data_IF_089452699612
#
_entry.id   IF_089452699612
#
_cell.length_a   1.000
_cell.length_b   1.000
_cell.length_c   1.000
_cell.angle_alpha   90.00
_cell.angle_beta   90.00
_cell.angle_gamma   90.00
#
_symmetry.space_group_name_H-M   'P 1'
#
loop_
_entity.id
_entity.type
_entity.pdbx_description
1 polymer ?
#
# COMPACT_ATOMS: atom_id res chain seq x y z
N UNK A 1 -34.21 24.15 16.37
CA UNK A 1 -34.24 23.26 17.66
C UNK A 1 -34.48 21.59 16.76
N UNK A 2 -33.54 21.22 16.13
CA UNK A 2 -33.24 20.20 15.28
C UNK A 2 -33.52 19.28 16.13
N UNK A 3 -34.73 18.16 15.87
CA UNK A 3 -35.03 16.49 16.79
C UNK A 3 -33.80 16.08 15.49
N UNK A 4 -32.79 15.63 16.00
CA UNK A 4 -32.14 14.31 15.28
C UNK A 4 -33.86 13.28 14.94
N UNK A 5 -33.64 12.79 14.25
CA UNK A 5 -34.60 11.23 14.05
C UNK A 5 -33.75 10.59 14.93
N UNK A 6 -34.42 9.87 16.14
CA UNK A 6 -34.07 8.78 16.43
C UNK A 6 -34.46 7.87 15.53
N UNK A 7 -34.13 6.90 15.20
CA UNK A 7 -34.28 5.44 14.59
C UNK A 7 -34.57 4.88 15.30
N UNK A 8 -35.89 4.96 16.04
CA UNK A 8 -36.44 4.55 17.17
C UNK A 8 -37.09 2.98 16.66
N UNK A 9 -36.34 1.94 17.08
CA UNK A 9 -37.12 0.80 16.77
C UNK A 9 -36.07 -0.33 18.12
N UNK A 10 -36.03 0.09 19.23
CA UNK A 10 -36.03 -0.70 20.40
C UNK A 10 -36.48 -2.07 20.35
N UNK A 11 -36.04 -2.97 19.96
CA UNK A 11 -37.00 -4.34 20.17
C UNK A 11 -37.58 -4.37 20.90
N UNK A 12 -38.63 -4.73 21.78
CA UNK A 12 -39.01 -5.12 23.08
C UNK A 12 -38.44 -6.25 23.99
N UNK A 13 -37.55 -5.45 25.13
CA UNK A 13 -37.31 -6.62 26.12
C UNK A 13 -35.73 -7.10 25.95
N UNK A 14 -35.06 -7.99 26.44
CA UNK A 14 -33.56 -8.57 26.06
C UNK A 14 -33.13 -8.35 24.65
N UNK A 15 -33.52 -8.12 23.44
CA UNK A 15 -33.00 -8.50 22.83
C UNK A 15 -32.37 -7.49 21.91
N UNK A 16 -32.21 -6.46 22.26
CA UNK A 16 -31.57 -5.23 22.24
C UNK A 16 -31.66 -4.39 20.78
N UNK A 17 -30.70 -3.34 19.95
CA UNK A 17 -31.13 -2.44 19.06
C UNK A 17 -31.71 -3.86 17.74
N UNK A 18 -32.80 -3.20 16.87
CA UNK A 18 -32.69 -3.71 15.74
C UNK A 18 -31.76 -3.16 14.88
N UNK A 19 -31.27 -4.07 13.90
CA UNK A 19 -30.22 -3.57 12.84
C UNK A 19 -30.07 -4.02 11.33
N UNK A 20 -29.82 -2.99 10.56
CA UNK A 20 -30.00 -2.77 8.87
C UNK A 20 -28.83 -3.45 8.84
N UNK A 21 -29.08 -3.92 6.87
CA UNK A 21 -27.48 -4.09 6.32
C UNK A 21 -28.16 -3.44 4.59
N UNK A 22 -27.33 -3.84 3.78
CA UNK A 22 -27.41 -3.00 2.71
C UNK A 22 -28.58 -3.13 1.94
N UNK A 23 -29.43 -4.37 1.97
CA UNK A 23 -30.83 -4.62 1.53
C UNK A 23 -32.02 -4.03 1.75
N UNK A 24 -31.88 -3.70 3.27
CA UNK A 24 -32.70 -3.31 4.11
C UNK A 24 -33.15 -1.21 3.60
N UNK A 25 -32.07 -1.18 2.91
CA UNK A 25 -32.31 0.26 2.99
C UNK A 25 -31.72 0.67 0.92
N UNK A 26 -32.06 1.79 0.70
CA UNK A 26 -32.15 2.36 -0.51
C UNK A 26 -31.66 4.10 0.27
N UNK A 27 -30.79 4.45 -1.16
CA UNK A 27 -30.75 6.13 -0.69
C UNK A 27 -31.15 6.50 -1.55
N UNK A 28 -32.41 7.82 -1.18
CA UNK A 28 -33.28 8.56 -1.41
C UNK A 28 -32.69 9.33 -2.72
N UNK A 29 -33.15 9.34 -3.71
CA UNK A 29 -32.69 10.28 -4.99
C UNK A 29 -33.00 11.69 -4.55
N UNK A 30 -32.14 12.62 -4.57
CA UNK A 30 -32.39 14.32 -4.17
C UNK A 30 -32.02 15.01 -5.64
N UNK A 31 -32.13 16.04 -5.69
CA UNK A 31 -31.53 17.21 -6.95
C UNK A 31 -30.25 17.61 -6.73
N UNK A 32 -29.42 17.20 -8.01
CA UNK A 32 -28.51 17.88 -8.61
C UNK A 32 -28.13 18.07 -9.80
N UNK A 33 -27.20 18.92 -9.78
CA UNK A 33 -26.43 19.96 -11.10
C UNK A 33 -25.18 19.27 -11.83
N UNK A 34 -24.67 17.94 -10.71
CA UNK A 34 -23.49 17.44 -11.34
C UNK A 34 -23.53 16.23 -11.93
N UNK A 35 -22.27 16.24 -13.32
CA UNK A 35 -22.68 15.41 -14.17
C UNK A 35 -21.64 13.75 -13.93
N UNK A 36 -22.15 13.11 -13.81
CA UNK A 36 -21.33 11.35 -12.74
C UNK A 36 -20.02 11.70 -13.67
N UNK A 37 -19.64 11.65 -14.21
CA UNK A 37 -17.92 12.03 -14.94
C UNK A 37 -16.91 12.82 -14.21
N UNK A 38 -17.86 13.65 -13.43
CA UNK A 38 -16.79 14.99 -12.57
C UNK A 38 -17.05 14.93 -11.43
N UNK A 39 -17.72 13.42 -10.88
CA UNK A 39 -17.41 13.49 -9.45
C UNK A 39 -16.09 12.69 -9.02
N UNK A 40 -15.53 13.89 -7.90
CA UNK A 40 -14.17 13.74 -7.27
C UNK A 40 -15.11 12.08 -6.22
N UNK A 41 -14.50 11.19 -6.14
CA UNK A 41 -14.17 9.99 -5.35
C UNK A 41 -13.17 10.06 -4.48
N UNK A 42 -12.11 11.03 -4.22
CA UNK A 42 -11.22 10.78 -3.37
C UNK A 42 -11.67 10.38 -1.85
N UNK A 43 -10.59 10.18 -1.15
CA UNK A 43 -11.48 9.95 0.04
C UNK A 43 -9.85 9.82 1.32
N UNK A 44 -9.83 9.77 2.31
CA UNK A 44 -9.29 9.07 3.41
C UNK A 44 -9.64 8.11 3.75
N UNK A 45 -8.35 7.43 3.71
CA UNK A 45 -8.07 5.65 4.00
C UNK A 45 -7.41 5.93 5.71
N UNK A 46 -6.54 6.84 6.13
CA UNK A 46 -6.34 6.86 7.17
C UNK A 46 -6.19 8.59 7.86
N UNK A 47 -5.74 8.90 8.97
CA UNK A 47 -5.50 10.61 9.15
C UNK A 47 -5.15 11.20 8.45
N UNK A 48 -3.18 10.38 7.63
CA UNK A 48 -2.70 10.85 6.69
C UNK A 48 -2.50 10.67 5.20
N UNK A 49 -3.31 9.55 5.22
CA UNK A 49 -3.72 8.87 4.07
C UNK A 49 -4.31 8.96 3.12
N UNK A 50 -4.49 9.28 1.65
CA UNK A 50 -5.60 9.72 0.80
C UNK A 50 -5.72 8.97 0.01
N UNK A 51 -7.15 8.82 -0.61
CA UNK A 51 -6.76 7.28 -1.50
C UNK A 51 -7.81 8.27 -3.04
N UNK A 52 -7.83 8.01 -4.08
CA UNK A 52 -7.91 8.37 -5.15
C UNK A 52 -9.65 7.79 -5.09
N UNK A 53 -9.62 7.36 -4.73
CA UNK A 53 -11.04 6.02 -4.72
C UNK A 53 -11.35 5.28 -3.49
N UNK A 54 -12.26 5.17 -2.91
CA UNK A 54 -12.52 4.67 -1.54
C UNK A 54 -12.63 3.02 -2.06
N UNK A 55 -11.37 2.79 -2.80
CA UNK A 55 -11.54 1.16 -2.39
C UNK A 55 -10.21 0.37 -1.72
N UNK A 56 -10.32 -0.23 -0.72
CA UNK A 56 -9.18 -1.30 -0.45
C UNK A 56 -9.56 -2.96 -0.52
N UNK A 57 -8.27 -3.64 -1.10
CA UNK A 57 -8.47 -5.15 -1.13
C UNK A 57 -8.18 -5.76 0.24
N UNK A 58 -8.91 -6.56 0.46
CA UNK A 58 -9.05 -7.20 1.36
C UNK A 58 -7.65 -8.30 1.80
N UNK A 59 -7.26 -8.19 3.49
CA UNK A 59 -6.05 -8.84 3.63
C UNK A 59 -6.37 -10.79 3.91
N UNK A 60 -6.65 -10.90 2.80
CA UNK A 60 -7.18 -12.28 2.51
C UNK A 60 -5.61 -12.84 1.41
N UNK A 61 -5.36 -13.98 1.45
CA UNK A 61 -4.55 -15.17 1.12
C UNK A 61 -4.72 -15.21 -0.26
N UNK A 62 -6.70 -15.39 -0.82
CA UNK A 62 -7.26 -15.32 -1.91
C UNK A 62 -7.33 -14.11 -2.63
N UNK A 63 -7.25 -13.11 -2.24
CA UNK A 63 -7.31 -11.71 -2.97
C UNK A 63 -5.79 -11.02 -2.55
N UNK A 64 -5.31 -10.66 -1.92
CA UNK A 64 -4.11 -9.66 -2.01
C UNK A 64 -2.71 -10.46 -1.49
N UNK A 65 -1.95 -10.36 -2.70
CA UNK A 65 -0.50 -10.63 -2.70
C UNK A 65 -0.10 -9.20 -3.58
N UNK A 66 1.52 -9.23 -3.76
CA UNK A 66 1.48 -7.96 -4.28
C UNK A 66 1.72 -7.91 -5.62
N UNK A 67 0.75 -8.35 -6.57
CA UNK A 67 0.15 -8.37 -7.62
C UNK A 67 -1.24 -7.22 -8.16
N UNK A 68 -2.40 -7.80 -6.57
CA UNK A 68 -3.47 -7.42 -6.36
C UNK A 68 -3.23 -5.63 -5.99
N UNK A 69 -1.76 -6.17 -4.87
CA UNK A 69 -1.71 -4.71 -4.00
C UNK A 69 -0.88 -3.39 -5.34
N UNK A 70 -0.38 -4.04 -6.22
CA UNK A 70 -0.37 -2.88 -7.10
C UNK A 70 -1.26 -2.32 -8.17
N UNK A 71 -2.01 -3.54 -8.67
CA UNK A 71 -2.96 -3.37 -9.58
C UNK A 71 -3.88 -1.76 -8.76
N UNK A 72 -4.41 -2.49 -6.61
CA UNK A 72 -4.90 -1.39 -6.36
C UNK A 72 -4.66 -0.07 -6.64
N UNK A 73 -3.26 -0.08 -5.90
CA UNK A 73 -2.28 1.28 -5.69
C UNK A 73 -2.58 1.94 -7.19
N UNK A 74 -2.27 1.32 -8.34
CA UNK A 74 -2.35 2.25 -9.26
C UNK A 74 -3.86 2.40 -9.93
N UNK A 75 -5.27 1.98 -9.62
CA UNK A 75 -6.03 2.35 -9.83
C UNK A 75 -6.96 3.96 -8.67
N UNK A 76 -5.95 3.76 -7.60
CA UNK A 76 -5.80 4.93 -6.89
C UNK A 76 -6.80 4.49 -5.61
N UNK A 77 -6.82 3.12 -4.80
CA UNK A 77 -6.90 2.29 -4.08
C UNK A 77 -5.75 2.25 -3.72
N UNK A 78 -5.99 1.20 -2.36
CA UNK A 78 -4.41 0.45 -2.00
C UNK A 78 -4.84 -1.52 -1.75
N UNK A 79 -3.91 -1.54 -1.58
CA UNK A 79 -4.22 -3.39 -1.14
C UNK A 79 -3.45 -3.61 -0.01
N UNK A 80 -4.13 -4.57 1.01
CA UNK A 80 -3.76 -5.07 2.21
C UNK A 80 -3.01 -6.04 2.23
N UNK A 81 -1.93 -6.54 2.12
CA UNK A 81 -1.45 -7.73 2.21
C UNK A 81 -1.78 -8.86 3.35
N UNK A 82 -2.10 -10.01 3.27
CA UNK A 82 -2.65 -10.95 4.25
C UNK A 82 -1.23 -11.76 5.10
N UNK A 83 -1.79 -12.15 6.08
CA UNK A 83 -0.75 -12.23 6.94
C UNK A 83 -0.37 -13.73 7.15
N UNK A 84 -1.03 -14.37 6.09
CA UNK A 84 -0.79 -15.80 6.02
C UNK A 84 0.42 -16.37 5.30
N UNK A 85 1.30 -15.69 5.91
CA UNK A 85 2.98 -16.15 5.20
C UNK A 85 3.62 -16.19 6.27
N UNK A 86 4.91 -16.49 6.20
CA UNK A 86 6.50 -16.31 7.20
C UNK A 86 6.53 -14.48 7.11
N UNK A 87 7.28 -14.36 7.74
CA UNK A 87 7.62 -12.53 8.44
C UNK A 87 8.28 -12.02 7.14
N UNK A 88 8.75 -12.88 6.29
CA UNK A 88 10.27 -13.01 5.38
C UNK A 88 9.29 -12.72 4.34
N UNK A 89 8.19 -13.06 4.15
CA UNK A 89 7.64 -13.82 2.75
C UNK A 89 6.67 -12.59 2.54
N UNK A 90 5.78 -12.09 3.31
CA UNK A 90 5.01 -11.01 3.83
C UNK A 90 5.87 -9.65 3.45
N UNK A 91 7.22 -9.90 4.70
CA UNK A 91 7.79 -8.52 3.64
C UNK A 91 8.18 -8.02 2.66
N UNK A 92 8.81 -9.21 1.81
CA UNK A 92 9.29 -9.25 0.52
C UNK A 92 8.25 -8.67 -0.41
N UNK A 93 6.88 -9.10 0.15
CA UNK A 93 5.61 -9.05 -0.87
C UNK A 93 5.49 -6.91 -0.87
N UNK A 94 5.79 -6.95 0.24
CA UNK A 94 6.02 -5.06 0.62
C UNK A 94 6.76 -4.75 -0.16
N UNK A 95 8.46 -5.08 -0.19
CA UNK A 95 9.19 -4.69 -1.11
C UNK A 95 9.14 -5.14 -2.35
N UNK A 96 8.75 -5.89 -3.06
CA UNK A 96 8.50 -5.99 -4.64
C UNK A 96 6.92 -4.89 -5.00
N UNK A 97 6.19 -4.43 -4.14
CA UNK A 97 4.81 -3.73 -4.47
C UNK A 97 5.50 -2.02 -4.12
N UNK A 98 6.73 -1.66 -3.22
CA UNK A 98 7.70 -0.22 -3.08
C UNK A 98 8.64 -0.34 -4.34
N UNK A 99 9.26 -1.51 -5.21
CA UNK A 99 9.86 -1.66 -6.23
C UNK A 99 8.71 -1.28 -7.46
N UNK A 100 7.86 -1.24 -7.80
CA UNK A 100 6.96 -1.90 -8.72
C UNK A 100 6.67 -0.41 -9.66
N UNK A 101 6.62 0.78 -9.13
CA UNK A 101 7.16 1.96 -9.62
C UNK A 101 7.91 2.62 -8.44
N UNK A 102 9.05 3.69 -8.99
CA UNK A 102 9.85 4.48 -8.20
C UNK A 102 10.09 5.75 -9.22
N UNK A 103 9.87 6.70 -8.51
CA UNK A 103 9.46 8.20 -9.07
C UNK A 103 11.11 8.42 -9.35
N UNK A 104 11.95 7.95 -8.11
CA UNK A 104 13.46 7.91 -8.20
C UNK A 104 13.71 6.53 -7.14
N UNK A 105 14.83 5.94 -7.72
CA UNK A 105 15.51 5.00 -6.92
C UNK A 105 16.06 5.57 -6.00
N UNK A 106 16.38 5.38 -4.50
CA UNK A 106 17.38 5.98 -4.30
C UNK A 106 18.85 5.37 -3.76
N UNK A 107 18.23 3.77 -4.27
CA UNK A 107 19.45 3.21 -3.65
C UNK A 107 19.44 1.73 -4.94
N UNK A 108 19.58 2.51 -6.13
CA UNK A 108 19.78 1.85 -7.17
C UNK A 108 20.71 0.04 -6.89
N UNK A 109 20.24 -0.46 -7.64
CA UNK A 109 21.44 -1.95 -7.23
C UNK A 109 22.15 -1.66 -8.47
N UNK A 110 23.44 -1.84 -8.09
CA UNK A 110 24.76 -1.09 -8.66
C UNK A 110 25.72 -2.88 -8.96
N UNK A 111 26.53 -3.02 -9.86
CA UNK A 111 27.67 -4.19 -9.80
C UNK A 111 28.83 -3.02 -10.04
N UNK A 112 30.04 -4.20 -10.02
CA UNK A 112 31.31 -3.58 -10.12
C UNK A 112 31.82 -3.89 -11.28
N UNK A 113 33.32 -3.15 -11.91
CA UNK A 113 33.34 -3.37 -13.09
C UNK A 113 33.74 -4.68 -13.47
N UNK A 114 34.64 -5.74 -12.68
CA UNK A 114 35.22 -6.71 -12.77
C UNK A 114 34.21 -8.10 -12.70
N UNK A 115 33.01 -7.99 -12.44
CA UNK A 115 32.37 -8.71 -12.03
C UNK A 115 31.98 -9.39 -13.49
N UNK A 116 31.45 -11.06 -13.41
CA UNK A 116 31.10 -11.96 -14.75
C UNK A 116 29.99 -11.20 -15.17
N UNK A 117 29.72 -11.58 -16.48
CA UNK A 117 28.38 -11.63 -17.17
C UNK A 117 27.53 -12.67 -16.65
N UNK A 118 27.85 -13.52 -15.97
CA UNK A 118 26.70 -14.49 -15.44
C UNK A 118 26.40 -14.27 -14.29
N UNK A 119 27.30 -13.09 -13.19
CA UNK A 119 27.26 -12.75 -12.13
C UNK A 119 26.27 -11.45 -12.45
N UNK A 120 26.02 -11.21 -13.26
CA UNK A 120 25.01 -9.83 -13.50
C UNK A 120 23.92 -10.41 -13.95
N UNK A 121 23.72 -11.48 -14.64
CA UNK A 121 22.67 -12.19 -15.13
C UNK A 121 21.68 -12.68 -13.97
N UNK A 122 22.20 -13.41 -12.85
CA UNK A 122 22.25 -13.95 -12.08
C UNK A 122 21.40 -12.94 -10.89
N UNK A 123 22.24 -11.82 -10.96
CA UNK A 123 21.46 -10.44 -10.43
C UNK A 123 20.21 -9.68 -11.09
N UNK A 124 20.58 -9.46 -12.28
CA UNK A 124 18.84 -8.89 -13.01
C UNK A 124 17.89 -9.85 -13.02
N UNK A 125 18.06 -11.45 -12.81
CA UNK A 125 17.25 -12.06 -12.86
C UNK A 125 16.31 -12.50 -11.39
N UNK A 126 17.45 -12.34 -10.50
CA UNK A 126 16.79 -12.28 -9.39
C UNK A 126 16.22 -11.17 -8.26
N UNK A 127 16.30 -9.84 -8.99
CA UNK A 127 15.93 -8.78 -9.12
C UNK A 127 14.75 -7.98 -9.55
N UNK A 128 14.58 -8.56 -10.79
CA UNK A 128 13.91 -8.39 -12.29
C UNK A 128 14.26 -7.12 -13.14
N UNK A 129 15.82 -6.57 -12.87
CA UNK A 129 16.23 -5.37 -13.21
C UNK A 129 16.62 -5.61 -14.59
N UNK A 130 16.76 -4.67 -15.64
CA UNK A 130 16.89 -5.03 -16.77
C UNK A 130 18.52 -4.10 -17.42
N UNK A 131 18.80 -3.75 -16.30
CA UNK A 131 20.74 -2.84 -16.20
C UNK A 131 20.92 -2.84 -15.26
N UNK A 132 21.82 -2.60 -15.00
CA UNK A 132 22.68 -2.05 -13.45
C UNK A 132 23.64 -0.59 -13.91
N UNK A 133 23.56 0.14 -12.96
CA UNK A 133 24.94 1.22 -13.06
C UNK A 133 26.24 0.37 -12.60
N UNK A 134 27.15 0.75 -13.26
CA UNK A 134 28.79 0.30 -13.04
C UNK A 134 29.30 1.60 -12.41
N UNK A 135 29.69 0.68 -10.96
CA UNK A 135 30.19 1.34 -10.29
C UNK A 135 31.63 1.01 -9.56
N UNK A 136 32.94 1.99 -9.24
CA UNK A 136 33.98 1.75 -8.64
C UNK A 136 34.04 1.33 -7.11
N UNK A 137 34.73 0.71 -6.80
CA UNK A 137 34.82 0.65 -5.20
C UNK A 137 34.64 1.69 -4.22
N UNK A 138 34.21 3.19 -4.51
CA UNK A 138 33.97 4.01 -4.12
C UNK A 138 32.91 4.64 -4.22
N UNK A 139 32.44 4.01 -4.74
CA UNK A 139 30.78 4.23 -5.44
C UNK A 139 30.76 5.77 -6.43
N UNK A 140 31.39 5.17 -7.06
CA UNK A 140 31.32 6.63 -8.12
C UNK A 140 31.20 5.62 -9.69
N UNK A 141 30.24 6.14 -10.33
CA UNK A 141 29.55 5.90 -11.49
C UNK A 141 30.91 6.24 -12.51
N UNK A 142 31.00 4.47 -13.02
CA UNK A 142 32.02 4.37 -14.46
C UNK A 142 31.53 4.35 -15.37
N UNK A 143 30.38 3.64 -15.70
CA UNK A 143 29.24 2.89 -16.68
C UNK A 143 27.87 2.48 -16.44
N UNK A 144 27.24 1.87 -17.35
CA UNK A 144 25.97 1.51 -17.23
C UNK A 144 26.12 0.28 -18.22
N UNK A 145 25.58 -1.43 -17.91
CA UNK A 145 25.06 -2.10 -18.78
C UNK A 145 24.18 -2.50 -18.25
N UNK A 146 23.09 -3.08 -19.42
CA UNK A 146 21.40 -3.53 -19.76
C UNK A 146 21.83 -4.96 -20.80
N UNK A 147 20.39 -5.35 -20.96
CA UNK A 147 20.15 -6.30 -21.10
C UNK A 147 20.22 -5.96 -22.82
N UNK A 148 20.53 -4.61 -23.21
CA UNK A 148 20.48 -4.71 -24.82
C UNK A 148 21.99 -4.77 -25.25
N UNK A 149 22.95 -4.68 -24.26
CA UNK A 149 24.58 -4.62 -24.47
C UNK A 149 24.97 -6.01 -24.25
N UNK A 150 23.92 -7.02 -23.66
CA UNK A 150 24.25 -8.72 -23.42
C UNK A 150 23.28 -9.57 -25.00
N UNK A 151 22.69 -8.73 -25.71
CA UNK A 151 21.27 -9.38 -26.93
C UNK A 151 23.39 -10.00 -28.05
N UNK A 152 24.85 -9.65 -27.98
CA UNK A 152 25.50 -9.76 -28.88
C UNK A 152 26.29 -10.53 -28.37
N UNK A 153 26.29 -11.04 -26.84
CA UNK A 153 27.26 -11.78 -26.15
C UNK A 153 26.76 -13.02 -26.73
N UNK A 154 27.56 -13.75 -26.78
CA UNK A 154 27.24 -15.60 -26.37
C UNK A 154 27.44 -16.17 -25.65
N UNK A 155 26.38 -16.92 -25.09
CA UNK A 155 26.29 -17.13 -23.53
C UNK A 155 27.51 -17.68 -22.95
N UNK A 156 28.02 -18.65 -24.06
CA UNK A 156 29.62 -19.00 -23.58
C UNK A 156 30.85 -18.38 -23.54
N UNK A 157 30.16 -16.94 -23.23
CA UNK A 157 31.58 -15.57 -23.15
C UNK A 157 30.76 -15.37 -22.24
N UNK A 158 29.96 -15.84 -21.07
CA UNK A 158 29.45 -15.30 -20.27
C UNK A 158 30.46 -14.92 -18.97
N UNK A 159 30.92 -15.97 -18.57
CA UNK A 159 32.22 -16.87 -17.18
C UNK A 159 33.49 -15.78 -17.94
N UNK A 160 33.41 -15.38 -19.01
CA UNK A 160 34.74 -15.21 -19.26
C UNK A 160 35.14 -13.89 -19.68
N UNK A 161 34.12 -13.14 -19.53
CA UNK A 161 33.87 -11.53 -20.57
C UNK A 161 33.39 -11.14 -18.90
N UNK A 162 34.27 -9.94 -18.15
CA UNK A 162 33.56 -8.50 -17.40
C UNK A 162 32.99 -7.99 -18.00
N UNK A 163 31.99 -7.16 -16.66
CA UNK A 163 30.61 -5.99 -17.17
C UNK A 163 31.99 -4.92 -17.33
N UNK A 164 33.01 -4.53 -17.19
CA UNK A 164 33.45 -3.90 -18.07
C UNK A 164 33.87 -3.79 -19.28
N UNK A 165 33.93 -4.94 -20.17
CA UNK A 165 34.54 -4.93 -21.15
C UNK A 165 32.95 -4.92 -22.42
N UNK A 166 31.80 -5.61 -21.79
CA UNK A 166 30.33 -4.81 -22.57
C UNK A 166 29.98 -3.78 -21.98
N UNK A 167 30.02 -3.15 -20.84
CA UNK A 167 28.84 -2.20 -20.48
C UNK A 167 29.13 -0.65 -21.19
N UNK A 168 28.27 0.30 -21.27
CA UNK A 168 28.61 1.52 -21.54
C UNK A 168 29.42 2.13 -20.86
N UNK A 169 30.72 2.95 -21.17
CA UNK A 169 31.06 3.30 -20.45
C UNK A 169 30.83 5.20 -20.15
N UNK A 170 31.55 5.84 -19.62
CA UNK A 170 31.36 7.26 -19.46
C UNK A 170 31.85 7.94 -20.50
N UNK A 171 31.50 9.09 -21.36
CA UNK A 171 30.53 9.75 -20.61
C UNK A 171 29.41 9.35 -20.90
N UNK A 172 28.46 9.54 -19.63
CA UNK A 172 27.15 8.83 -19.73
C UNK A 172 26.29 10.46 -19.51
N UNK A 173 24.77 10.15 -19.90
CA UNK A 173 23.73 11.35 -19.31
C UNK A 173 23.23 10.63 -17.71
N UNK A 174 23.39 12.20 -17.22
CA UNK A 174 23.00 11.79 -15.71
C UNK A 174 22.57 13.15 -15.38
N UNK A 175 22.22 12.77 -14.01
CA UNK A 175 21.24 14.17 -13.25
C UNK A 175 21.90 14.50 -11.80
N UNK A 176 21.71 15.92 -11.57
CA UNK A 176 21.94 15.76 -9.93
C UNK A 176 20.94 14.59 -9.26
N UNK A 177 21.72 14.55 -7.93
CA UNK A 177 19.95 13.90 -6.79
C UNK A 177 19.08 15.47 -7.08
N UNK A 178 17.93 15.06 -6.51
CA UNK A 178 17.12 16.02 -6.86
C UNK A 178 16.45 16.87 -7.68
N UNK A 179 16.95 16.47 -8.93
CA UNK A 179 16.56 16.88 -10.38
C UNK A 179 15.08 16.67 -10.15
N UNK A 180 14.60 18.20 -10.74
CA UNK A 180 13.23 18.15 -11.08
C UNK A 180 12.65 17.30 -12.05
N UNK A 181 11.20 16.53 -12.06
CA UNK A 181 10.54 15.17 -12.92
C UNK A 181 10.49 15.68 -14.64
N UNK A 182 9.96 16.81 -14.33
CA UNK A 182 10.07 17.39 -15.63
C UNK A 182 11.20 17.38 -16.47
N UNK A 183 12.25 17.54 -15.80
CA UNK A 183 13.58 18.17 -16.00
C UNK A 183 14.21 16.49 -16.33
N UNK A 184 13.90 15.38 -15.41
CA UNK A 184 14.88 14.15 -15.65
C UNK A 184 14.00 13.83 -16.83
N UNK A 185 12.73 13.61 -17.28
CA UNK A 185 11.69 13.45 -18.10
C UNK A 185 12.48 14.12 -19.70
N UNK A 186 13.08 15.63 -19.51
CA UNK A 186 13.37 16.27 -20.93
C UNK A 186 14.90 15.36 -21.19
N UNK A 187 15.71 15.43 -20.28
CA UNK A 187 17.07 14.41 -20.39
C UNK A 187 17.27 13.25 -21.20
N UNK A 188 16.27 12.23 -20.07
CA UNK A 188 15.82 11.14 -20.73
C UNK A 188 15.34 11.02 -22.06
N UNK A 189 14.39 12.12 -22.64
CA UNK A 189 14.11 11.89 -24.27
C UNK A 189 14.86 12.85 -25.27
N UNK A 190 15.20 14.02 -24.62
CA UNK A 190 16.68 14.52 -25.18
C UNK A 190 17.57 13.32 -25.76
N UNK A 191 18.26 12.46 -24.64
CA UNK A 191 19.52 11.62 -25.34
C UNK A 191 18.98 10.23 -25.78
N UNK A 192 17.42 10.34 -25.94
CA UNK A 192 16.86 9.04 -25.67
C UNK A 192 17.65 7.72 -25.40
N UNK A 193 17.76 7.66 -24.10
CA UNK A 193 18.59 6.64 -22.96
C UNK A 193 16.61 6.36 -22.41
N UNK A 194 17.10 5.09 -21.67
CA UNK A 194 16.22 4.81 -20.70
C UNK A 194 16.54 4.92 -19.36
N UNK A 195 17.54 4.94 -19.26
CA UNK A 195 17.80 5.11 -17.41
C UNK A 195 18.60 6.07 -17.30
N UNK A 196 18.64 6.87 -16.61
CA UNK A 196 19.43 8.09 -15.70
C UNK A 196 19.87 8.28 -14.27
N UNK A 197 21.10 7.93 -14.83
CA UNK A 197 21.98 7.61 -12.95
C UNK A 197 21.65 9.24 -12.69
N UNK A 198 21.59 9.07 -10.82
CA UNK A 198 21.67 10.80 -10.63
C UNK A 198 23.28 10.62 -9.26
N UNK A 199 23.54 11.67 -9.47
CA UNK A 199 24.94 11.40 -8.93
C UNK A 199 24.95 12.49 -7.80
N UNK A 200 25.48 12.49 -6.71
CA UNK A 200 25.85 13.52 -5.77
C UNK A 200 26.87 14.47 -5.96
N UNK A 201 26.86 15.71 -5.07
CA UNK A 201 28.18 16.43 -5.40
C UNK A 201 29.53 15.43 -5.45
N UNK A 202 29.99 14.50 -5.39
CA UNK A 202 31.16 13.82 -5.27
C UNK A 202 31.17 12.97 -6.48
N UNK A 203 30.50 12.80 -7.42
CA UNK A 203 30.42 11.92 -8.51
C UNK A 203 29.84 10.76 -8.28
N UNK A 204 29.62 10.52 -7.28
CA UNK A 204 29.25 8.87 -6.19
C UNK A 204 27.58 9.03 -6.80
N UNK A 205 27.13 7.47 -7.69
CA UNK A 205 25.77 7.34 -7.87
C UNK A 205 25.25 7.61 -6.37
N UNK A 206 24.10 8.23 -6.47
CA UNK A 206 23.01 8.54 -5.28
C UNK A 206 21.87 7.86 -5.86
N UNK A 207 21.28 7.67 -7.32
CA UNK A 207 19.97 6.92 -7.50
C UNK A 207 19.95 7.07 -9.14
N UNK A 208 18.80 6.44 -9.47
CA UNK A 208 18.50 6.71 -10.78
C UNK A 208 17.45 6.03 -11.05
N UNK A 209 16.72 6.80 -12.13
CA UNK A 209 15.43 6.97 -12.71
C UNK A 209 15.16 6.62 -14.20
N UNK A 210 14.11 5.75 -14.19
CA UNK A 210 13.83 5.32 -15.59
C UNK A 210 12.61 5.48 -16.17
N UNK A 211 12.65 5.36 -17.44
CA UNK A 211 11.95 6.05 -18.44
C UNK A 211 10.18 5.19 -18.47
N UNK A 212 10.85 3.99 -17.73
CA UNK A 212 9.10 3.11 -17.17
C UNK A 212 8.33 3.75 -16.16
N UNK A 213 8.77 4.62 -15.19
CA UNK A 213 8.15 5.35 -13.86
C UNK A 213 7.58 6.33 -14.88
N UNK A 214 8.15 7.20 -16.32
CA UNK A 214 7.19 8.18 -17.00
C UNK A 214 5.82 7.62 -17.66
N UNK A 215 6.24 6.10 -18.43
CA UNK A 215 5.35 5.44 -18.84
C UNK A 215 4.17 5.21 -17.62
N UNK A 216 4.19 4.32 -17.10
CA UNK A 216 3.37 3.95 -15.96
C UNK A 216 2.46 5.33 -15.48
N UNK A 217 2.96 6.86 -14.98
CA UNK A 217 2.54 7.40 -14.32
C UNK A 217 1.50 8.18 -15.66
N UNK A 218 1.54 8.28 -16.44
CA UNK A 218 0.74 8.70 -17.77
C UNK A 218 -0.61 7.54 -17.75
N UNK A 219 -0.22 6.26 -17.73
CA UNK A 219 -1.02 5.55 -17.61
C UNK A 219 -2.09 5.12 -16.45
N UNK A 220 -1.64 5.12 -15.51
CA UNK A 220 -2.13 5.31 -14.13
C UNK A 220 -2.04 6.86 -13.31
N UNK A 221 -2.74 8.14 -14.11
CA UNK A 221 -2.99 8.95 -12.92
C UNK A 221 -3.65 9.10 -11.80
N UNK A 222 -4.40 8.52 -11.19
CA UNK A 222 -4.77 8.35 -9.73
C UNK A 222 -3.95 7.26 -8.91
N UNK A 223 -2.71 6.49 -9.75
CA UNK A 223 -1.81 6.01 -8.68
C UNK A 223 -2.08 6.49 -7.12
N UNK A 224 -2.51 6.07 -6.29
CA UNK A 224 -1.71 6.37 -4.72
C UNK A 224 -0.57 5.74 -4.45
N UNK A 225 0.05 7.03 -4.38
CA UNK A 225 1.93 7.30 -4.27
C UNK A 225 2.37 7.83 -2.73
N UNK A 226 3.37 7.57 -2.34
CA UNK A 226 4.28 8.06 -1.13
C UNK A 226 4.84 9.28 -1.75
N UNK A 227 5.35 9.52 -0.58
CA UNK A 227 6.33 11.43 -0.78
C UNK A 227 7.06 10.91 -1.98
N UNK A 228 7.43 9.26 -1.95
CA UNK A 228 8.60 9.09 -2.73
C UNK A 228 8.73 8.68 -4.20
N UNK A 229 7.21 8.70 -4.28
CA UNK A 229 6.24 8.00 -5.64
C UNK A 229 6.66 6.88 -5.77
N UNK A 230 6.66 6.15 -5.12
CA UNK A 230 6.34 4.61 -4.77
C UNK A 230 5.06 3.96 -4.80
N UNK A 231 4.64 3.52 -4.90
CA UNK A 231 3.25 2.60 -4.90
C UNK A 231 3.31 2.38 -3.39
N UNK A 232 1.36 3.31 -2.55
CA UNK A 232 1.61 2.42 -1.43
C UNK A 232 0.94 1.32 -1.38
N UNK A 233 1.33 0.55 -0.17
CA UNK A 233 0.90 -0.92 0.17
C UNK A 233 0.41 -0.54 1.58
N UNK A 234 -0.42 -1.73 2.50
CA UNK A 234 -0.96 -1.94 3.67
C UNK A 234 -0.26 -3.21 3.87
N UNK A 235 -0.69 -3.83 4.87
CA UNK A 235 -0.53 -5.27 5.84
C UNK A 235 -0.86 -5.68 6.84
N UNK A 236 -1.18 -6.65 6.98
CA UNK A 236 -2.25 -6.82 7.83
C UNK A 236 -0.97 -7.72 9.07
N UNK A 237 -1.24 -7.68 10.36
CA UNK A 237 -0.77 -8.07 11.02
C UNK A 237 -1.65 -8.51 12.45
N UNK A 238 -1.08 -9.02 13.16
CA UNK A 238 -1.59 -9.94 14.86
C UNK A 238 -1.59 -8.94 15.56
N UNK A 239 -2.20 -9.51 16.95
CA UNK A 239 -1.75 -8.49 18.14
C UNK A 239 -0.87 -9.30 19.03
N UNK A 240 -0.55 -10.78 18.73
CA UNK A 240 -0.11 -11.80 20.02
C UNK A 240 1.54 -12.74 19.59
N UNK A 241 2.16 -13.12 20.20
CA UNK A 241 3.32 -13.96 19.73
C UNK A 241 4.01 -13.06 18.94
N UNK A 242 4.26 -13.61 17.73
CA UNK A 242 5.62 -13.16 16.67
C UNK A 242 4.86 -11.57 15.96
N UNK A 243 4.05 -11.20 16.65
CA UNK A 243 3.53 -10.12 15.80
C UNK A 243 4.23 -8.88 15.85
N UNK A 244 5.17 -8.60 16.76
CA UNK A 244 5.87 -7.51 16.95
C UNK A 244 7.12 -7.09 15.71
N UNK A 245 7.46 -8.80 15.93
CA UNK A 245 8.58 -8.89 15.11
C UNK A 245 8.45 -8.68 13.62
N UNK A 246 6.94 -9.40 13.17
CA UNK A 246 6.49 -9.47 11.92
C UNK A 246 6.24 -7.56 11.59
N UNK A 247 5.91 -6.72 12.86
CA UNK A 247 5.95 -5.34 12.37
C UNK A 247 6.92 -4.85 11.60
N UNK A 248 7.52 -5.06 12.80
CA UNK A 248 9.11 -4.79 12.79
C UNK A 248 9.86 -4.66 11.49
N UNK A 249 9.54 -6.11 10.67
CA UNK A 249 10.50 -6.14 9.72
C UNK A 249 9.11 -5.39 8.48
N UNK A 250 8.14 -5.61 8.58
CA UNK A 250 7.26 -4.37 7.59
C UNK A 250 7.57 -3.22 7.56
N UNK A 251 7.89 -2.89 8.81
CA UNK A 251 8.50 -1.11 9.18
C UNK A 251 9.66 -1.08 7.73
N UNK A 252 10.41 -2.15 8.59
CA UNK A 252 11.76 -1.87 7.42
C UNK A 252 12.05 -2.52 6.21
N UNK A 253 10.69 -3.05 5.14
CA UNK A 253 10.30 -3.38 4.34
C UNK A 253 9.50 -1.89 3.69
N UNK A 254 9.02 -1.16 4.52
CA UNK A 254 8.92 0.36 4.06
C UNK A 254 7.26 0.15 4.01
N UNK A 255 6.58 -0.79 4.26
CA UNK A 255 4.60 -0.66 4.71
C UNK A 255 4.38 1.11 4.86
N UNK A 256 3.13 1.01 4.19
CA UNK A 256 2.46 2.80 4.77
C UNK A 256 1.93 2.63 5.71
N UNK A 257 0.97 1.22 5.47
CA UNK A 257 0.06 1.39 6.21
C UNK A 257 -0.08 -0.29 7.31
N UNK A 258 -0.21 -0.21 8.80
CA UNK A 258 -0.13 -1.58 9.15
C UNK A 258 -1.68 -2.12 10.00
N UNK A 259 -2.52 -2.76 9.50
CA UNK A 259 -3.59 -3.16 9.96
C UNK A 259 -3.55 -4.11 10.84
N UNK A 260 -4.01 -3.57 12.15
CA UNK A 260 -3.93 -5.06 13.37
C UNK A 260 -5.29 -5.44 13.38
N UNK A 261 -5.80 -6.87 12.56
CA UNK A 261 -6.37 -7.04 12.51
C UNK A 261 -7.03 -8.65 13.17
N UNK A 262 -8.07 -8.94 13.80
CA UNK A 262 -9.08 -9.61 14.20
C UNK A 262 -10.20 -10.02 14.22
N UNK A 263 -10.85 -11.19 14.20
CA UNK A 263 -12.74 -10.88 14.22
C UNK A 263 -13.46 -10.25 15.54
N UNK A 264 -12.53 -9.97 16.92
CA UNK A 264 -12.90 -9.01 17.61
C UNK A 264 -12.05 -8.09 18.38
N UNK A 265 -11.77 -6.57 17.64
CA UNK A 265 -10.88 -5.54 17.99
C UNK A 265 -11.03 -4.97 18.90
N UNK A 266 -12.65 -5.33 19.75
CA UNK A 266 -12.19 -4.95 21.39
C UNK A 266 -12.01 -5.54 22.49
N UNK A 267 -10.83 -6.06 22.00
CA UNK A 267 -10.10 -6.97 22.89
C UNK A 267 -8.83 -6.19 23.31
N UNK A 268 -8.53 -5.93 25.06
CA UNK A 268 -7.48 -5.29 25.56
C UNK A 268 -6.09 -5.56 24.95
N UNK A 269 -5.61 -7.09 24.49
CA UNK A 269 -4.06 -6.88 23.85
C UNK A 269 -4.15 -6.77 22.13
N UNK A 270 -5.54 -6.36 21.78
CA UNK A 270 -5.57 -5.51 20.72
C UNK A 270 -4.83 -3.73 20.75
N UNK A 271 -6.00 -3.52 21.26
CA UNK A 271 -5.76 -1.97 21.91
C UNK A 271 -3.99 -1.76 22.42
N UNK A 272 -3.54 -2.66 23.73
CA UNK A 272 -2.64 -2.89 23.52
C UNK A 272 -0.82 -2.43 22.38
N UNK A 273 -1.65 -3.71 21.29
CA UNK A 273 -0.80 -3.87 20.45
C UNK A 273 -0.56 -1.91 19.68
N UNK A 274 -2.20 -1.79 19.88
CA UNK A 274 -2.01 -0.23 19.04
C UNK A 274 -1.69 0.61 19.68
N UNK A 275 -1.55 0.67 21.06
CA UNK A 275 -1.24 1.90 22.11
C UNK A 275 0.37 1.90 21.58
N UNK A 276 0.91 0.71 21.76
CA UNK A 276 2.64 0.52 21.02
C UNK A 276 3.02 1.27 20.38
N UNK A 277 2.24 0.24 18.39
CA UNK A 277 2.79 0.99 17.44
C UNK A 277 2.44 2.12 17.48
N UNK A 278 1.63 2.81 18.12
CA UNK A 278 1.57 4.10 18.18
C UNK A 278 2.69 5.62 19.22
N UNK A 279 3.19 4.78 19.85
CA UNK A 279 4.48 4.89 20.94
C UNK A 279 5.74 4.29 20.68
N UNK A 280 5.99 3.40 20.04
CA UNK A 280 7.04 3.10 19.79
C UNK A 280 8.06 4.14 18.67
N UNK A 281 8.97 4.22 18.97
CA UNK A 281 9.72 5.37 17.73
C UNK A 281 10.24 4.82 16.47
N UNK A 282 10.25 2.98 16.36
CA UNK A 282 10.49 2.11 15.74
C UNK A 282 9.37 2.33 14.59
N UNK A 283 7.79 2.87 14.91
CA UNK A 283 6.74 2.10 14.41
C UNK A 283 6.01 3.84 14.12
N UNK A 284 6.15 4.45 15.28
CA UNK A 284 5.19 5.62 15.27
C UNK A 284 4.97 6.77 13.86
N UNK A 285 5.95 6.45 13.16
CA UNK A 285 5.95 7.27 11.80
C UNK A 285 4.56 6.32 10.85
N UNK A 286 4.34 5.32 11.21
CA UNK A 286 3.28 4.19 9.85
C UNK A 286 2.04 4.97 10.31
N UNK A 287 1.10 4.64 9.63
CA UNK A 287 -0.60 4.65 9.87
C UNK A 287 -0.93 3.48 10.49
N UNK A 288 -1.85 3.65 11.35
CA UNK A 288 -2.08 2.46 12.10
C UNK A 288 -3.71 1.98 11.48
N UNK A 289 -4.19 1.19 11.01
CA UNK A 289 -6.21 0.73 11.54
C UNK A 289 -5.94 -0.05 12.16
N UNK A 290 -7.04 -0.17 13.01
CA UNK A 290 -7.12 -1.19 14.22
C UNK A 290 -9.09 -1.72 14.06
N UNK A 291 -8.97 -3.39 13.58
CA UNK A 291 -10.43 -4.04 13.48
C UNK A 291 -10.04 -5.39 13.76
N UNK A 292 -11.36 -6.12 13.87
CA UNK A 292 -12.49 -5.45 13.35
C UNK A 292 -13.96 -5.19 14.65
N UNK A 293 -14.49 -4.09 14.47
CA UNK A 293 -15.00 -3.96 15.46
C UNK A 293 -16.61 -3.69 14.84
N UNK A 294 -17.60 -3.46 15.74
CA UNK A 294 -18.78 -3.46 14.85
C UNK A 294 -20.24 -2.73 15.97
N UNK A 295 -19.47 -2.21 16.84
CA UNK A 295 -20.48 -1.03 17.56
C UNK A 295 -19.51 -0.01 18.32
N UNK A 296 -20.59 0.92 18.40
CA UNK A 296 -19.84 2.19 18.98
C UNK A 296 -19.05 2.38 20.03
N UNK A 297 -18.93 1.77 21.05
CA UNK A 297 -17.89 1.32 21.92
C UNK A 297 -16.42 1.14 21.68
N UNK A 298 -16.76 -0.43 20.97
CA UNK A 298 -15.49 -0.51 20.06
C UNK A 298 -14.92 0.63 19.53
N UNK A 299 -15.96 0.79 18.44
CA UNK A 299 -14.92 1.94 17.77
C UNK A 299 -14.03 2.87 18.65
N UNK A 300 -15.02 3.68 20.12
CA UNK A 300 -14.46 4.63 20.73
C UNK A 300 -12.79 3.87 21.25
N UNK A 301 -12.90 2.13 21.56
CA UNK A 301 -11.82 1.88 22.51
C UNK A 301 -10.84 2.00 21.53
N UNK A 302 -10.58 1.81 20.31
CA UNK A 302 -9.74 1.96 19.08
C UNK A 302 -9.49 3.41 18.98
N UNK A 303 -10.08 4.39 18.80
CA UNK A 303 -9.94 5.40 19.29
C UNK A 303 -9.39 6.29 19.90
N UNK A 304 -9.26 5.92 20.98
CA UNK A 304 -8.80 5.70 22.61
C UNK A 304 -7.43 5.55 22.87
N UNK A 305 -7.53 4.41 22.08
CA UNK A 305 -5.92 3.99 21.93
C UNK A 305 -5.00 4.36 20.85
N UNK A 306 -5.70 5.52 19.90
CA UNK A 306 -4.91 6.16 18.92
C UNK A 306 -4.80 5.65 17.67
N UNK A 307 -5.91 4.86 16.98
CA UNK A 307 -5.49 4.25 15.80
C UNK A 307 -5.74 5.66 14.74
N UNK A 308 -5.04 5.29 13.42
CA UNK A 308 -5.52 6.36 12.51
C UNK A 308 -7.00 6.11 11.42
N UNK A 309 -7.02 4.69 11.59
CA UNK A 309 -8.65 4.42 11.11
C UNK A 309 -9.30 3.43 12.19
N UNK A 310 -10.48 3.15 11.45
CA UNK A 310 -10.95 1.74 12.32
C UNK A 310 -11.57 0.93 11.06
N UNK A 311 -11.43 -0.09 11.13
CA UNK A 311 -12.26 -1.61 10.40
C UNK A 311 -13.38 -1.74 11.13
N UNK A 312 -14.53 -2.25 10.33
CA UNK A 312 -15.57 -1.92 10.93
C UNK A 312 -16.35 -3.68 10.07
N UNK A 313 -16.61 -4.69 10.44
CA UNK A 313 -17.51 -5.53 10.56
C UNK A 313 -17.39 -6.79 10.94
N UNK A 314 -18.25 -7.24 11.80
CA UNK A 314 -18.13 -8.50 12.35
C UNK A 314 -19.61 -9.64 12.42
N UNK A 315 -19.05 -10.43 11.25
CA UNK A 315 -19.67 -11.24 10.35
C UNK A 315 -20.40 -10.96 9.46
N UNK A 316 -20.05 -10.01 8.82
CA UNK A 316 -20.70 -9.65 7.38
C UNK A 316 -20.22 -10.50 6.17
N UNK A 317 -18.61 -10.72 6.21
CA UNK A 317 -18.38 -11.75 4.55
C UNK A 317 -18.87 -12.66 4.56
N UNK A 318 -18.86 -12.98 3.11
CA UNK A 318 -19.72 -13.77 2.10
C UNK A 318 -19.11 -15.10 2.88
N UNK A 319 -17.87 -15.27 2.61
CA UNK A 319 -16.97 -16.96 3.36
C UNK A 319 -17.48 -16.65 4.64
N UNK A 320 -17.56 -15.76 5.72
CA UNK A 320 -17.72 -15.80 7.11
C UNK A 320 -18.59 -16.67 7.61
N UNK A 321 -18.30 -17.31 8.81
CA UNK A 321 -19.58 -18.55 9.44
C UNK A 321 -19.67 -17.76 11.18
N UNK A 322 -18.66 -16.58 11.07
CA UNK A 322 -19.38 -16.41 12.58
C UNK A 322 -20.34 -15.84 13.29
N UNK A 323 -21.48 -15.58 12.37
CA UNK A 323 -22.81 -15.06 12.79
C UNK A 323 -23.24 -16.82 13.27
N UNK A 324 -23.21 -18.15 12.51
CA UNK A 324 -23.54 -19.21 12.62
C UNK A 324 -23.25 -20.47 13.59
N UNK A 325 -21.49 -19.57 13.93
CA UNK A 325 -21.20 -20.83 14.53
C UNK A 325 -21.05 -20.14 15.87
N UNK A 326 -20.78 -18.99 16.07
CA UNK A 326 -20.67 -18.18 17.57
C UNK A 326 -21.74 -17.74 17.80
N UNK A 327 -23.00 -17.15 17.19
CA UNK A 327 -24.16 -16.35 17.22
C UNK A 327 -23.72 -14.82 17.22
N UNK A 328 -22.27 -14.42 16.93
CA UNK A 328 -22.42 -12.86 17.14
C UNK A 328 -21.74 -11.99 15.95
N UNK A 329 -22.28 -10.76 15.45
CA UNK A 329 -22.43 -9.93 14.77
C UNK A 329 -23.21 -8.99 14.54
N UNK A 330 -23.04 -8.16 14.30
CA UNK A 330 -24.22 -6.69 13.49
C UNK A 330 -24.07 -6.68 11.76
N UNK A 331 -25.79 -6.55 11.92
CA UNK A 331 -26.14 -6.10 10.53
C UNK A 331 -25.04 -5.25 10.22
N UNK A 332 -24.71 -5.04 9.07
CA UNK A 332 -23.42 -4.20 8.38
C UNK A 332 -23.58 -2.32 8.27
N UNK A 333 -24.83 -2.03 7.48
CA UNK A 333 -25.10 -0.55 7.74
C UNK A 333 -25.17 -0.21 9.11
N UNK A 334 -25.96 -0.60 10.10
CA UNK A 334 -25.75 -0.42 11.74
C UNK A 334 -24.11 -0.35 12.27
N UNK A 335 -23.68 -1.27 11.48
CA UNK A 335 -22.58 -1.01 12.25
C UNK A 335 -21.47 -0.34 11.89
N UNK A 336 -21.47 -0.05 10.71
CA UNK A 336 -20.51 1.16 9.95
C UNK A 336 -21.14 2.36 10.88
N UNK A 337 -22.67 2.56 10.52
CA UNK A 337 -23.00 3.83 11.10
C UNK A 337 -22.91 3.86 13.02
N UNK A 338 -23.02 3.18 13.60
CA UNK A 338 -22.49 3.20 15.24
C UNK A 338 -21.09 3.58 15.37
N UNK A 339 -20.21 2.91 14.54
CA UNK A 339 -18.69 3.24 14.33
C UNK A 339 -18.72 4.69 14.13
N UNK A 340 -19.09 4.89 13.20
CA UNK A 340 -19.14 6.38 12.92
C UNK A 340 -19.23 7.76 13.67
N UNK A 341 -20.33 7.28 14.73
CA UNK A 341 -20.66 8.23 15.76
C UNK A 341 -19.23 8.50 16.60
N UNK A 342 -18.96 7.73 16.45
CA UNK A 342 -17.97 7.45 17.98
C UNK A 342 -16.39 8.08 17.07
N UNK A 343 -16.40 7.72 15.67
CA UNK A 343 -14.77 7.67 14.95
C UNK A 343 -14.94 9.29 14.18
N UNK A 344 -16.31 9.71 13.61
CA UNK A 344 -16.26 11.34 12.84
C UNK A 344 -15.95 12.61 13.86
N UNK A 345 -16.22 12.69 15.30
CA UNK A 345 -15.76 13.80 16.64
C UNK A 345 -14.51 13.93 16.36
N UNK A 346 -13.92 12.42 16.50
CA UNK A 346 -12.65 12.41 16.60
C UNK A 346 -11.31 12.39 15.27
N UNK A 347 -12.12 12.55 14.27
CA UNK A 347 -11.32 13.25 12.59
C UNK A 347 -10.87 11.56 12.39
N UNK A 348 -11.31 10.54 12.85
CA UNK A 348 -10.49 9.21 12.00
C UNK A 348 -11.55 8.96 11.36
N UNK A 349 -11.06 8.18 9.79
CA UNK A 349 -11.87 7.56 8.82
C UNK A 349 -12.53 6.22 9.48
N UNK A 350 -13.40 5.70 9.05
CA UNK A 350 -14.18 4.12 9.00
C UNK A 350 -14.09 3.38 7.69
N UNK A 351 -13.51 2.34 7.96
CA UNK A 351 -13.76 1.52 6.37
C UNK A 351 -14.57 -0.19 6.79
N UNK A 352 -15.95 0.13 5.75
CA UNK A 352 -16.33 -0.38 5.65
C UNK A 352 -16.24 -2.12 5.53
N UNK A 353 -16.34 -2.96 6.16
CA UNK A 353 -15.57 -4.62 5.36
C UNK A 353 -16.56 -6.31 5.66
N UNK A 354 -16.63 -6.15 4.11
CA UNK A 354 -17.39 -7.27 4.51
C UNK A 354 -18.82 -6.57 3.85
N UNK A 355 -19.89 -7.67 3.57
CA UNK A 355 -21.02 -7.69 3.06
C UNK A 355 -21.71 -7.04 1.61
N UNK A 356 -20.43 -6.62 0.89
CA UNK A 356 -20.57 -5.55 -0.11
C UNK A 356 -20.89 -6.97 -1.46
N UNK A 357 -22.17 -7.36 -2.29
CA UNK A 357 -22.24 -7.43 -3.67
C UNK A 357 -22.17 -6.83 -4.91
N UNK A 358 -22.77 -5.70 -4.91
CA UNK A 358 -23.24 -4.78 -5.72
C UNK A 358 -22.29 -3.64 -5.91
N UNK A 359 -22.37 -2.60 -6.61
CA UNK A 359 -21.94 -1.17 -6.69
C UNK A 359 -22.63 -0.48 -6.00
N UNK A 360 -23.87 -0.42 -5.80
CA UNK A 360 -24.95 0.09 -4.79
C UNK A 360 -24.98 0.11 -3.25
N UNK A 361 -24.21 -1.25 -3.01
CA UNK A 361 -23.69 -1.66 -1.48
C UNK A 361 -22.68 -0.65 -1.20
N UNK A 362 -21.95 -0.50 -2.21
CA UNK A 362 -20.75 0.69 -1.90
C UNK A 362 -21.25 2.59 -1.66
N UNK A 363 -22.04 2.42 -2.03
CA UNK A 363 -23.01 4.14 -2.15
C UNK A 363 -24.00 3.90 -0.97
N UNK A 364 -24.09 2.97 -0.76
CA UNK A 364 -25.20 3.04 0.84
C UNK A 364 -24.21 2.86 1.69
N UNK A 365 -22.82 2.22 2.03
CA UNK A 365 -21.37 1.99 2.61
C UNK A 365 -20.99 3.13 3.08
N UNK A 366 -20.67 4.17 2.41
CA UNK A 366 -20.36 5.71 1.84
C UNK A 366 -21.15 6.67 2.64
#
# INVERSE_FOLDING_TARGET
>A
MSREPSLGSDAPGPFGQIGLTYDDVLLLPGETDVIPSEVDTSTRLTREINLRIPLVSAAMDTVTEARMAIAMARQGGIGILHRNLSIEDQAHQVDIVKRSESGMITDPLTIGPDATLTELDELCGRYRVSGLPVVDSSQHLIGIITNRDLRFVRPDDFDRLSVRDVMTPQPLVTGPVGIEREEAAALLAKHKVEKLPLLDDDGRLAGLITVKDFVKSEQYPLSTKDSEGRLMVGAAVGFFGDAWDRVLALVEAGVDVLVVDTANGHARLMLDMVRRLKTDPATQHVQVIGGNIATREGAQALVDAGVDAVKVGVGPGSICTTRVVAGVGVPQVTAIYEASLAAKPAGVPVIGDGGLQYSGDIAKAL
#
